data_IF_423850396515
#
_entry.id   IF_423850396515
#
_cell.length_a   1.000
_cell.length_b   1.000
_cell.length_c   1.000
_cell.angle_alpha   90.00
_cell.angle_beta   90.00
_cell.angle_gamma   90.00
#
_symmetry.space_group_name_H-M   'P 1'
#
loop_
_entity.id
_entity.type
_entity.pdbx_description
1 polymer ?
#
# COMPACT_ATOMS: atom_id res chain seq x y z
N UNK A 1 -2.90 3.73 8.58
CA UNK A 1 -4.17 4.84 7.68
C UNK A 1 -3.02 5.16 6.60
N UNK A 2 -3.08 5.81 5.43
CA UNK A 2 -2.34 6.67 4.59
C UNK A 2 -3.24 7.99 4.29
N UNK A 3 -4.10 8.14 4.80
CA UNK A 3 -4.85 8.96 3.90
C UNK A 3 -5.10 9.18 2.39
N UNK A 4 -5.51 8.39 1.69
CA UNK A 4 -5.30 7.93 0.07
C UNK A 4 -7.03 8.38 -0.24
N UNK A 5 -6.79 9.33 -0.78
CA UNK A 5 -8.13 9.61 -2.27
C UNK A 5 -7.79 9.25 -3.35
N UNK A 6 -9.02 8.70 -4.20
CA UNK A 6 -8.65 8.43 -5.82
C UNK A 6 -10.14 8.75 -6.11
N UNK A 7 -9.75 9.39 -7.10
CA UNK A 7 -11.42 10.02 -8.40
C UNK A 7 -11.74 8.42 -8.80
N UNK A 8 -13.42 9.01 -9.29
CA UNK A 8 -13.31 7.45 -9.71
C UNK A 8 -12.92 7.07 -10.90
N UNK A 9 -12.95 5.52 -11.35
CA UNK A 9 -12.25 5.46 -12.64
C UNK A 9 -10.54 5.73 -12.02
N UNK A 10 -9.90 6.55 -10.83
CA UNK A 10 -8.44 5.98 -10.32
C UNK A 10 -8.05 4.97 -9.61
N UNK A 11 -6.66 4.50 -10.02
CA UNK A 11 -6.05 3.27 -9.31
C UNK A 11 -4.92 3.90 -8.71
N UNK A 12 -4.60 3.23 -7.72
CA UNK A 12 -3.59 3.28 -6.88
C UNK A 12 -2.86 1.90 -7.54
N UNK A 13 -1.60 2.20 -6.77
CA UNK A 13 -0.58 1.02 -6.70
C UNK A 13 0.24 0.72 -5.60
N UNK A 14 0.55 -0.46 -4.66
CA UNK A 14 0.95 -0.66 -3.62
C UNK A 14 1.98 -0.98 -3.76
N UNK A 15 3.10 -1.14 -2.75
CA UNK A 15 4.46 -1.62 -3.12
C UNK A 15 4.85 -1.81 -1.32
N UNK A 16 5.51 -3.11 -1.76
CA UNK A 16 5.98 -2.86 0.01
C UNK A 16 7.24 -4.14 -0.28
N UNK A 17 8.51 -2.95 0.50
CA UNK A 17 9.99 -3.62 0.02
C UNK A 17 10.29 -3.49 1.81
N UNK A 18 11.21 -4.42 1.67
CA UNK A 18 12.71 -4.59 3.07
C UNK A 18 13.30 -3.17 2.77
N UNK A 19 13.75 -3.19 3.76
CA UNK A 19 14.56 -1.57 3.88
C UNK A 19 15.84 -2.04 3.18
N UNK A 20 16.47 -3.12 2.83
CA UNK A 20 17.35 -3.39 1.83
C UNK A 20 16.58 -3.23 -0.03
N UNK A 21 15.47 -2.88 -0.07
CA UNK A 21 14.77 -2.37 -1.24
C UNK A 21 13.85 -4.40 -1.64
N UNK A 22 14.30 -5.31 -1.59
CA UNK A 22 13.51 -6.49 -1.87
C UNK A 22 11.88 -5.99 -1.18
N UNK A 23 11.35 -6.88 -2.70
CA UNK A 23 10.05 -6.25 -2.52
C UNK A 23 9.14 -7.71 -1.74
N UNK A 24 7.98 -7.36 -0.92
CA UNK A 24 7.71 -8.82 -0.33
C UNK A 24 6.20 -8.56 -0.85
N UNK A 25 5.44 -7.35 -1.20
CA UNK A 25 4.70 -7.32 -1.39
C UNK A 25 4.08 -6.21 -2.72
N UNK A 26 3.48 -6.48 -3.64
CA UNK A 26 2.45 -5.65 -4.89
C UNK A 26 1.30 -5.69 -4.98
N UNK A 27 0.44 -4.64 -5.11
CA UNK A 27 -1.04 -4.73 -5.63
C UNK A 27 -1.21 -3.17 -6.13
N UNK A 28 -2.39 -3.28 -6.53
CA UNK A 28 -3.59 -2.22 -6.76
C UNK A 28 -4.80 -2.42 -6.99
N UNK A 29 -5.54 -1.85 -6.38
CA UNK A 29 -6.64 -1.21 -5.93
C UNK A 29 -7.16 0.34 -6.51
N UNK A 30 -8.70 -0.31 -7.17
CA UNK A 30 -9.16 1.79 -7.90
C UNK A 30 -10.27 1.69 -6.84
N UNK A 31 -10.35 2.83 -6.82
CA UNK A 31 -11.72 3.90 -5.99
C UNK A 31 -12.65 3.01 -6.02
N UNK A 32 -13.57 2.04 -7.10
CA UNK A 32 -14.35 1.40 -6.91
C UNK A 32 -14.57 -0.14 -5.89
N UNK A 33 -13.00 -0.25 -5.51
CA UNK A 33 -12.88 -1.49 -5.21
C UNK A 33 -13.04 -1.03 -3.49
N UNK A 34 -12.91 0.24 -3.11
CA UNK A 34 -12.94 1.19 -1.53
C UNK A 34 -14.54 1.07 -1.06
N UNK A 35 -14.38 -0.44 -0.45
CA UNK A 35 -15.73 -0.24 0.41
C UNK A 35 -15.75 0.45 1.70
N UNK A 36 -16.71 1.64 1.78
CA UNK A 36 -16.62 2.45 3.06
C UNK A 36 -15.54 3.41 3.04
N UNK A 37 -14.73 3.70 1.54
CA UNK A 37 -13.05 4.34 2.01
C UNK A 37 -12.29 3.91 2.45
N UNK A 38 -12.25 2.41 2.93
CA UNK A 38 -10.91 1.60 3.09
C UNK A 38 -10.63 0.85 2.11
N UNK A 39 -9.63 0.80 1.83
CA UNK A 39 -8.69 -0.39 1.30
C UNK A 39 -7.79 -1.17 2.75
N UNK A 40 -7.97 -2.82 2.16
CA UNK A 40 -7.99 -3.01 3.47
C UNK A 40 -6.61 -4.27 3.02
N UNK A 41 -5.48 -4.57 3.15
CA UNK A 41 -4.68 -5.23 2.57
C UNK A 41 -4.26 -6.26 3.86
N UNK A 42 -3.91 -7.52 3.34
CA UNK A 42 -3.75 -8.54 4.04
C UNK A 42 -1.89 -8.91 3.24
N UNK A 43 -1.27 -8.33 4.72
CA UNK A 43 0.38 -8.61 4.89
C UNK A 43 0.70 -9.65 5.51
N UNK A 44 0.10 -11.33 5.60
CA UNK A 44 0.28 -12.07 6.63
C UNK A 44 1.08 -12.81 6.70
N UNK A 45 1.94 -12.88 5.22
CA UNK A 45 2.84 -13.93 4.99
C UNK A 45 3.94 -12.90 4.71
N UNK A 46 4.11 -11.96 5.14
CA UNK A 46 5.46 -11.10 5.48
C UNK A 46 6.31 -11.56 6.83
N UNK A 47 7.52 -11.65 6.41
CA UNK A 47 8.59 -12.18 7.24
C UNK A 47 8.87 -11.06 8.28
N UNK A 48 8.87 -11.45 9.98
CA UNK A 48 8.96 -10.70 10.27
C UNK A 48 10.61 -9.50 10.53
N UNK A 49 10.07 -8.08 10.36
CA UNK A 49 11.19 -6.68 10.11
C UNK A 49 10.54 -5.96 9.62
N UNK A 50 11.62 -5.15 9.46
CA UNK A 50 10.98 -3.67 9.17
C UNK A 50 10.62 -3.56 7.67
N UNK A 51 9.59 -2.94 7.38
CA UNK A 51 9.49 -2.51 5.86
C UNK A 51 8.84 -1.17 5.67
N UNK A 52 8.61 -0.97 4.23
CA UNK A 52 8.90 0.44 3.92
C UNK A 52 7.29 0.00 2.76
N UNK A 53 6.11 0.62 3.32
CA UNK A 53 4.62 0.38 2.59
C UNK A 53 4.54 1.92 1.65
N UNK A 54 4.69 1.82 0.15
CA UNK A 54 4.84 3.10 -0.89
C UNK A 54 3.35 2.15 -1.49
N UNK A 55 2.69 3.68 -1.51
CA UNK A 55 1.49 4.04 -2.27
C UNK A 55 1.45 4.72 -3.31
N UNK A 56 1.46 4.61 -4.54
CA UNK A 56 1.33 5.91 -5.76
C UNK A 56 0.12 5.58 -6.00
N UNK A 57 -0.51 6.92 -6.26
CA UNK A 57 -1.81 7.50 -6.97
C UNK A 57 -1.32 8.41 -8.60
N UNK A 58 -2.54 8.38 -9.16
CA UNK A 58 -2.31 10.11 -10.09
C UNK A 58 -1.94 11.56 -9.22
N UNK A 59 -2.70 11.15 -8.23
CA UNK A 59 -2.16 12.46 -7.28
C UNK A 59 -0.21 12.58 -6.36
N UNK A 60 -0.10 11.97 -6.29
CA UNK A 60 1.16 11.11 -6.05
C UNK A 60 1.92 10.17 -5.47
N UNK A 61 3.03 9.80 -4.69
CA UNK A 61 3.36 8.80 -4.07
C UNK A 61 3.22 9.62 -2.37
N UNK A 62 3.14 8.13 -1.47
CA UNK A 62 3.28 8.29 -0.31
C UNK A 62 3.57 7.05 0.36
N UNK A 63 4.25 7.38 1.47
CA UNK A 63 5.31 6.42 1.45
C UNK A 63 5.22 6.08 3.45
N UNK A 64 4.83 5.08 3.81
CA UNK A 64 5.24 4.72 5.29
C UNK A 64 6.30 3.81 5.80
N UNK A 65 6.37 4.03 6.68
CA UNK A 65 7.34 2.58 7.50
C UNK A 65 6.79 1.45 8.85
N UNK A 66 6.76 0.83 8.68
CA UNK A 66 5.86 -0.12 9.64
C UNK A 66 6.88 -1.73 10.15
N UNK A 67 6.73 -2.37 11.25
CA UNK A 67 7.76 -3.48 11.93
C UNK A 67 6.68 -4.32 11.80
N UNK A 68 6.70 -5.61 11.54
CA UNK A 68 5.98 -7.07 11.07
C UNK A 68 6.64 -7.42 12.43
N UNK A 69 6.17 -7.68 13.25
CA UNK A 69 6.30 -8.71 14.61
C UNK A 69 5.47 -9.77 14.62
#
# INVERSE_FOLDING_TARGET
NLGISLAQGERAWVKIYSLIGTVAFESSFSAEACVGNNYQMQVGNLTRGAYILEVTTPAGTKTTRFVKQ
#
